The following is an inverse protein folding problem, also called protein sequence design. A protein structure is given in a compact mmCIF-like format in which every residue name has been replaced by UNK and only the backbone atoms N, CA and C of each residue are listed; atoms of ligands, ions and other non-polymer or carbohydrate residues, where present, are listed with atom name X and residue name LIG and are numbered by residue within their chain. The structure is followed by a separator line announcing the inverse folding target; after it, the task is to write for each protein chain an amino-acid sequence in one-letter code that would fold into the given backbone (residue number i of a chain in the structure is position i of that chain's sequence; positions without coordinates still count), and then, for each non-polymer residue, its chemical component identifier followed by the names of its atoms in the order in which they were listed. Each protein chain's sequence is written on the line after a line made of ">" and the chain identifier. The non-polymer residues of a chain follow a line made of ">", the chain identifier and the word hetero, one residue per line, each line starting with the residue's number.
data_IF_574761050908
#
_entry.id   IF_574761050908
#
_cell.length_a   1.000
_cell.length_b   1.000
_cell.length_c   1.000
_cell.angle_alpha   90.00
_cell.angle_beta   90.00
_cell.angle_gamma   90.00
#
_symmetry.space_group_name_H-M   'P 1'
#
loop_
_entity.id
_entity.type
_entity.pdbx_description
1 polymer ?
#
# COMPACT_ATOMS: atom_id res chain seq x y z
N UNK A 1 -12.04 17.84 -11.55
CA UNK A 1 -12.46 16.42 -12.03
C UNK A 1 -11.68 15.88 -11.44
N UNK A 2 -11.56 14.63 -10.74
CA UNK A 2 -11.12 13.52 -10.22
C UNK A 2 -10.30 12.89 -11.27
N UNK A 3 -8.85 12.82 -10.38
CA UNK A 3 -7.84 12.24 -11.33
C UNK A 3 -7.78 10.69 -11.80
N UNK A 4 -9.02 10.09 -10.86
CA UNK A 4 -9.35 8.83 -11.41
C UNK A 4 -10.08 8.50 -12.85
N UNK A 5 -11.02 9.58 -13.42
CA UNK A 5 -11.21 10.03 -14.72
C UNK A 5 -10.46 10.01 -15.70
N UNK A 6 -8.90 10.61 -15.53
CA UNK A 6 -8.27 10.56 -16.35
C UNK A 6 -7.00 9.67 -16.76
N UNK A 7 -7.08 9.20 -15.51
CA UNK A 7 -6.08 7.42 -15.71
C UNK A 7 -6.94 6.24 -16.11
N UNK A 8 -8.18 6.45 -16.08
CA UNK A 8 -9.18 5.47 -16.40
C UNK A 8 -9.04 5.51 -17.49
N UNK A 9 -9.16 7.22 -18.48
CA UNK A 9 -9.10 7.63 -19.84
C UNK A 9 -7.82 6.89 -20.37
N UNK A 10 -6.71 7.38 -19.83
CA UNK A 10 -5.34 7.22 -20.93
C UNK A 10 -4.83 5.47 -20.40
N UNK A 11 -5.86 4.82 -19.69
CA UNK A 11 -5.56 3.31 -19.51
C UNK A 11 -6.06 2.30 -20.85
N UNK A 12 -7.66 3.17 -20.63
CA UNK A 12 -8.89 2.81 -21.98
C UNK A 12 -7.68 2.74 -23.18
N UNK A 13 -6.89 3.83 -23.49
CA UNK A 13 -6.10 3.96 -24.50
C UNK A 13 -4.98 3.63 -24.77
N UNK A 14 -3.91 3.42 -23.57
CA UNK A 14 -3.20 2.19 -23.69
C UNK A 14 -3.79 1.02 -24.40
N UNK A 15 -4.86 0.72 -23.99
CA UNK A 15 -5.41 -0.94 -24.33
C UNK A 15 -5.62 -0.99 -25.81
N UNK A 16 -5.77 0.25 -26.21
CA UNK A 16 -6.32 0.17 -27.82
C UNK A 16 -5.19 0.65 -28.55
N UNK A 17 -4.18 0.91 -28.10
CA UNK A 17 -2.78 1.61 -28.65
C UNK A 17 -2.02 0.03 -28.83
N UNK A 18 -1.78 -0.88 -27.89
CA UNK A 18 -0.97 -1.93 -27.93
C UNK A 18 -2.10 -2.60 -28.64
N UNK A 19 -3.20 -2.88 -28.86
CA UNK A 19 -3.58 -3.69 -30.12
C UNK A 19 -3.67 -3.04 -31.62
N UNK A 20 -3.64 -1.80 -31.70
CA UNK A 20 -3.64 -1.14 -33.09
C UNK A 20 -1.65 -0.68 -33.60
N UNK A 21 -1.53 0.74 -33.27
CA UNK A 21 0.05 0.78 -33.24
C UNK A 21 0.88 0.13 -32.47
N UNK A 22 0.79 -0.55 -31.96
CA UNK A 22 1.95 -0.89 -30.43
C UNK A 22 2.53 -2.38 -31.07
N UNK A 23 1.69 -2.95 -32.30
CA UNK A 23 2.05 -4.38 -31.93
C UNK A 23 2.24 -5.40 -30.76
N UNK A 24 1.16 -5.30 -29.76
CA UNK A 24 0.87 -6.03 -28.75
C UNK A 24 1.96 -5.58 -27.96
N UNK A 25 2.80 -4.34 -27.71
CA UNK A 25 3.83 -3.68 -26.99
C UNK A 25 3.15 -1.90 -26.70
N UNK A 26 3.34 -1.55 -25.50
CA UNK A 26 3.19 -0.31 -25.06
C UNK A 26 3.62 1.02 -25.56
N UNK A 27 3.47 1.86 -25.34
CA UNK A 27 4.66 2.76 -25.66
C UNK A 27 6.16 2.97 -25.27
N UNK A 28 7.18 3.51 -26.47
CA UNK A 28 8.12 3.12 -25.91
C UNK A 28 8.31 4.46 -25.12
N UNK A 29 9.52 4.30 -23.62
CA UNK A 29 10.09 5.15 -22.48
C UNK A 29 10.76 5.82 -22.84
N UNK A 30 11.82 5.86 -24.22
CA UNK A 30 12.31 6.90 -24.88
C UNK A 30 13.71 7.35 -24.48
N UNK A 31 13.95 6.41 -22.89
CA UNK A 31 15.36 6.31 -22.68
C UNK A 31 16.15 5.36 -22.41
N UNK A 32 17.64 5.26 -22.45
CA UNK A 32 18.44 4.01 -22.83
C UNK A 32 18.97 3.97 -21.75
N UNK A 33 19.29 2.92 -21.13
CA UNK A 33 20.59 2.65 -20.26
C UNK A 33 21.92 2.66 -20.72
N UNK A 34 22.93 3.42 -20.03
CA UNK A 34 24.53 3.16 -20.02
C UNK A 34 24.94 2.21 -20.86
N UNK A 35 26.17 1.84 -21.55
CA UNK A 35 26.55 1.01 -22.79
C UNK A 35 27.95 1.34 -23.14
N UNK A 36 28.83 0.33 -22.97
CA UNK A 36 29.65 0.28 -23.53
C UNK A 36 29.74 0.50 -25.29
N UNK A 37 29.94 1.97 -25.72
CA UNK A 37 30.03 2.00 -27.23
C UNK A 37 30.87 3.09 -28.08
N UNK A 38 30.70 3.57 -29.24
CA UNK A 38 31.49 4.69 -29.59
C UNK A 38 30.31 5.80 -29.09
N UNK A 39 30.75 6.97 -29.01
CA UNK A 39 30.31 8.17 -28.66
C UNK A 39 28.80 8.25 -29.67
N UNK A 40 29.59 8.09 -31.02
CA UNK A 40 28.82 8.33 -32.42
C UNK A 40 27.37 7.50 -32.31
N UNK A 41 27.88 5.97 -31.87
CA UNK A 41 26.81 4.67 -31.85
C UNK A 41 25.80 5.05 -31.32
N UNK A 42 26.07 5.22 -29.58
CA UNK A 42 25.59 5.81 -28.71
C UNK A 42 24.72 6.62 -28.85
N UNK A 43 24.48 7.95 -29.61
CA UNK A 43 23.90 9.12 -29.70
C UNK A 43 22.98 8.71 -31.04
N UNK A 44 23.34 7.95 -31.99
CA UNK A 44 22.54 7.74 -32.75
C UNK A 44 21.61 6.64 -32.40
N UNK A 45 21.81 5.81 -31.43
CA UNK A 45 20.89 4.66 -31.25
C UNK A 45 19.98 5.37 -30.40
N UNK A 46 20.37 6.33 -29.21
CA UNK A 46 19.36 7.06 -28.29
C UNK A 46 18.33 7.91 -28.99
N UNK A 47 19.07 8.26 -30.09
CA UNK A 47 18.06 9.16 -31.29
C UNK A 47 16.96 8.31 -31.66
N UNK A 48 17.06 6.88 -32.05
CA UNK A 48 15.95 5.97 -32.64
C UNK A 48 15.14 5.91 -31.72
N UNK A 49 15.28 5.52 -30.11
CA UNK A 49 14.47 5.28 -29.53
C UNK A 49 13.95 6.55 -29.05
N UNK A 50 14.48 7.67 -28.71
CA UNK A 50 13.55 9.02 -28.62
C UNK A 50 12.62 9.32 -29.61
N UNK A 51 12.83 8.95 -31.17
CA UNK A 51 12.03 9.49 -32.14
C UNK A 51 10.81 8.45 -32.14
N UNK A 52 11.04 7.37 -31.80
CA UNK A 52 9.78 6.26 -31.62
C UNK A 52 9.09 6.47 -30.32
N UNK A 53 9.47 7.48 -29.01
CA UNK A 53 9.27 7.28 -27.98
C UNK A 53 8.07 8.59 -28.72
N UNK A 54 8.48 9.69 -29.32
CA UNK A 54 8.01 11.00 -30.15
C UNK A 54 6.58 10.20 -30.55
N UNK A 55 7.14 9.25 -31.58
CA UNK A 55 6.17 8.94 -32.57
C UNK A 55 4.56 8.01 -31.90
N UNK A 56 5.20 7.57 -31.06
CA UNK A 56 4.25 6.70 -29.99
C UNK A 56 3.39 7.92 -29.44
N UNK A 57 4.08 8.69 -28.40
CA UNK A 57 3.50 9.59 -27.55
C UNK A 57 2.44 10.71 -28.65
N UNK A 58 2.56 11.12 -30.23
CA UNK A 58 1.82 12.04 -31.00
C UNK A 58 0.58 10.24 -31.31
N UNK A 59 0.89 9.50 -31.37
CA UNK A 59 -0.04 8.44 -31.67
C UNK A 59 -1.24 8.20 -30.84
N UNK A 60 -0.69 8.19 -29.23
CA UNK A 60 -1.29 8.42 -28.13
C UNK A 60 -2.19 9.48 -27.53
N UNK A 61 -1.42 11.07 -28.22
CA UNK A 61 -2.06 12.02 -27.86
C UNK A 61 -3.59 12.35 -28.93
N UNK A 62 -3.29 11.85 -30.55
CA UNK A 62 -4.68 12.14 -31.10
C UNK A 62 -5.66 11.06 -30.53
N UNK A 63 -5.33 9.95 -30.21
CA UNK A 63 -6.62 8.50 -29.53
C UNK A 63 -7.17 9.06 -28.25
N UNK A 64 -6.36 9.61 -27.68
CA UNK A 64 -7.04 10.38 -26.54
C UNK A 64 -7.89 11.78 -26.68
N UNK A 65 -7.96 12.51 -27.99
CA UNK A 65 -8.74 13.81 -28.29
C UNK A 65 -9.65 13.28 -29.35
N UNK A 66 -9.70 11.98 -29.97
CA UNK A 66 -10.53 11.50 -30.30
C UNK A 66 -11.88 10.89 -29.64
N UNK A 67 -11.29 9.92 -28.46
CA UNK A 67 -12.24 9.66 -27.81
C UNK A 67 -12.38 10.29 -26.42
N UNK A 68 -12.02 11.36 -26.10
CA UNK A 68 -12.31 12.99 -25.26
C UNK A 68 -13.67 13.17 -26.07
N UNK A 69 -13.63 13.21 -27.37
CA UNK A 69 -14.77 14.01 -28.35
C UNK A 69 -15.70 12.83 -28.10
N UNK A 70 -15.75 11.69 -28.41
CA UNK A 70 -16.70 10.61 -28.55
C UNK A 70 -17.45 10.49 -27.09
N UNK A 71 -17.27 10.73 -25.85
CA UNK A 71 -17.08 10.81 -24.77
C UNK A 71 -18.15 12.22 -24.20
N UNK A 72 -17.88 12.88 -25.37
CA UNK A 72 -18.59 14.38 -24.83
C UNK A 72 -17.56 15.29 -23.98
N UNK A 73 -16.48 15.49 -24.00
CA UNK A 73 -15.52 15.95 -22.63
C UNK A 73 -14.60 16.62 -23.85
N UNK A 74 -14.04 17.96 -23.85
CA UNK A 74 -13.24 18.88 -23.63
C UNK A 74 -11.48 18.08 -24.49
N UNK A 75 -11.43 17.83 -25.74
CA UNK A 75 -10.14 17.09 -26.03
C UNK A 75 -9.09 17.62 -25.54
N UNK A 76 -9.06 19.08 -25.25
CA UNK A 76 -7.74 19.67 -24.86
C UNK A 76 -8.02 19.01 -23.00
N UNK A 77 -8.85 18.91 -22.20
CA UNK A 77 -8.62 18.54 -20.52
C UNK A 77 -7.56 17.92 -20.12
N UNK A 78 -6.82 17.16 -21.69
CA UNK A 78 -5.76 16.26 -20.74
C UNK A 78 -4.20 17.05 -21.28
N UNK A 79 -3.26 17.65 -20.84
CA UNK A 79 -1.97 17.99 -21.23
C UNK A 79 -1.71 17.39 -21.62
N UNK A 80 -0.64 18.27 -23.16
CA UNK A 80 0.55 17.11 -23.88
C UNK A 80 1.62 16.58 -22.78
N UNK A 81 1.67 17.15 -21.84
CA UNK A 81 3.09 16.94 -21.05
C UNK A 81 2.40 15.47 -19.94
N UNK A 82 1.05 15.35 -19.34
CA UNK A 82 0.74 14.70 -18.91
C UNK A 82 0.49 13.29 -19.67
N UNK A 83 0.48 13.22 -21.30
CA UNK A 83 0.14 12.14 -22.11
C UNK A 83 1.76 12.02 -22.45
N UNK A 84 2.34 12.72 -22.51
CA UNK A 84 4.26 12.15 -22.35
C UNK A 84 4.59 11.64 -21.49
N UNK A 85 4.41 11.90 -20.00
CA UNK A 85 4.93 11.72 -18.76
C UNK A 85 3.85 9.88 -18.86
N UNK A 86 2.75 10.00 -19.07
CA UNK A 86 2.06 8.97 -19.08
C UNK A 86 2.35 7.50 -19.68
N UNK A 87 2.75 8.21 -21.38
CA UNK A 87 3.81 7.26 -22.25
C UNK A 87 5.51 6.50 -21.46
N UNK A 88 5.83 7.57 -21.01
CA UNK A 88 6.81 7.39 -20.31
C UNK A 88 7.10 6.35 -19.57
N UNK A 89 5.99 6.34 -18.70
CA UNK A 89 5.69 5.75 -17.10
C UNK A 89 4.66 4.23 -17.66
N UNK A 90 3.75 4.07 -18.62
CA UNK A 90 2.60 3.14 -19.33
C UNK A 90 2.90 1.69 -18.70
N UNK A 91 4.31 1.16 -18.59
CA UNK A 91 4.97 0.26 -17.93
C UNK A 91 5.16 0.00 -16.98
N UNK A 92 4.90 1.10 -15.85
CA UNK A 92 4.99 1.04 -14.37
C UNK A 92 4.07 1.51 -13.74
N UNK A 93 2.87 1.24 -14.60
CA UNK A 93 1.62 2.08 -13.73
C UNK A 93 1.59 0.86 -12.95
N UNK A 94 0.82 1.42 -11.52
CA UNK A 94 0.54 0.96 -10.24
C UNK A 94 -1.00 1.45 -10.04
N UNK A 95 -1.68 0.35 -9.90
CA UNK A 95 -2.96 0.57 -9.04
C UNK A 95 -3.18 0.30 -7.93
N UNK A 96 -3.24 0.61 -6.66
CA UNK A 96 -3.50 0.21 -5.81
C UNK A 96 -4.56 0.78 -5.13
N UNK A 97 -5.51 -0.71 -4.69
CA UNK A 97 -6.97 -1.18 -4.15
C UNK A 97 -6.93 -1.38 -2.80
N UNK A 98 -7.37 -0.51 -1.73
CA UNK A 98 -7.29 -0.83 -0.34
C UNK A 98 -8.64 -1.80 -0.14
N UNK A 99 -8.68 -2.16 1.00
CA UNK A 99 -9.77 -2.70 1.59
C UNK A 99 -10.41 -1.45 2.63
N UNK A 100 -12.16 -1.49 2.40
CA UNK A 100 -12.61 -0.91 3.64
C UNK A 100 -12.23 -1.40 5.20
N UNK A 101 -11.61 -0.40 6.16
CA UNK A 101 -11.86 -0.90 7.46
C UNK A 101 -13.08 -1.39 8.45
N UNK A 102 -13.71 -1.17 7.62
CA UNK A 102 -15.18 -1.89 7.95
C UNK A 102 -15.58 -3.35 7.93
N UNK A 103 -14.84 -3.57 6.25
CA UNK A 103 -14.57 -4.91 5.82
C UNK A 103 -13.41 -6.02 6.31
N UNK A 104 -12.51 -4.99 6.68
CA UNK A 104 -11.11 -5.85 7.95
C UNK A 104 -12.27 -6.28 9.09
N UNK A 105 -12.84 -5.41 9.53
CA UNK A 105 -13.34 -5.97 11.23
C UNK A 105 -14.93 -7.03 10.96
N UNK A 106 -15.35 -6.70 9.85
CA UNK A 106 -16.99 -6.99 9.74
C UNK A 106 -16.68 -8.77 9.06
N UNK A 107 -15.67 -8.43 8.18
CA UNK A 107 -15.56 -9.44 6.73
C UNK A 107 -14.62 -10.20 6.94
N UNK A 108 -13.23 -10.38 8.04
CA UNK A 108 -11.98 -10.48 8.09
C UNK A 108 -11.14 -11.56 6.75
N UNK A 109 -10.44 -11.02 6.14
CA UNK A 109 -9.57 -12.12 5.08
C UNK A 109 -8.95 -12.69 5.66
N UNK A 110 -9.69 -14.01 5.86
CA UNK A 110 -9.34 -15.49 6.61
C UNK A 110 -8.41 -16.21 5.99
N UNK A 111 -8.56 -16.21 5.09
CA UNK A 111 -7.22 -16.44 3.62
C UNK A 111 -5.81 -16.08 4.26
N UNK A 112 -5.64 -14.28 3.63
CA UNK A 112 -4.20 -14.29 4.55
C UNK A 112 -3.93 -14.12 5.43
N UNK A 113 -5.10 -14.06 6.39
CA UNK A 113 -4.66 -13.56 8.00
C UNK A 113 -3.94 -15.14 8.52
N UNK A 114 -4.58 -16.10 7.71
CA UNK A 114 -3.97 -17.90 8.14
C UNK A 114 -2.71 -18.10 7.22
N UNK A 115 -2.24 -17.09 5.85
CA UNK A 115 -0.97 -17.12 5.59
C UNK A 115 0.03 -16.64 6.50
N UNK A 116 -0.34 -15.48 7.26
CA UNK A 116 0.39 -14.52 8.24
C UNK A 116 0.91 -15.69 9.16
N UNK A 117 -0.36 -16.39 9.96
CA UNK A 117 -0.19 -16.79 10.47
C UNK A 117 0.92 -18.44 10.74
N UNK A 118 0.95 -19.18 9.13
CA UNK A 118 1.56 -19.92 8.77
C UNK A 118 2.84 -19.63 8.90
N UNK A 119 3.27 -17.88 8.82
CA UNK A 119 4.85 -17.94 8.28
C UNK A 119 5.05 -17.49 9.79
N UNK A 120 6.63 -18.31 10.30
CA UNK A 120 7.68 -17.84 11.51
C UNK A 120 7.84 -15.82 11.28
N UNK A 121 8.32 -15.53 10.06
CA UNK A 121 8.46 -14.33 10.03
C UNK A 121 7.11 -13.17 10.36
N UNK A 122 6.10 -13.71 10.40
CA UNK A 122 4.95 -12.55 10.48
C UNK A 122 4.15 -13.06 11.74
N UNK A 123 4.50 -13.93 12.35
CA UNK A 123 4.00 -14.35 13.91
C UNK A 123 3.86 -13.31 14.86
N UNK A 124 4.87 -12.55 15.03
CA UNK A 124 5.14 -10.91 15.95
C UNK A 124 4.17 -9.82 15.26
N UNK A 125 4.30 -9.75 14.28
CA UNK A 125 3.43 -9.07 13.44
C UNK A 125 1.89 -8.98 13.66
N UNK A 126 1.37 -10.18 13.66
CA UNK A 126 0.39 -10.51 13.41
C UNK A 126 -0.18 -10.87 14.96
N UNK A 127 0.25 -11.11 15.76
CA UNK A 127 0.10 -11.51 17.47
C UNK A 127 -0.30 -9.99 17.65
N UNK A 128 0.70 -8.98 17.71
CA UNK A 128 0.61 -7.47 17.52
C UNK A 128 -0.86 -6.79 17.52
N UNK A 129 -1.04 -7.28 16.22
CA UNK A 129 -2.16 -6.82 15.31
C UNK A 129 -3.91 -7.44 16.32
N UNK A 130 -3.59 -8.52 16.53
CA UNK A 130 -4.79 -8.95 17.20
C UNK A 130 -4.81 -8.47 18.52
N UNK A 131 -3.41 -8.15 19.38
CA UNK A 131 -3.52 -7.68 20.75
C UNK A 131 -4.36 -6.23 20.97
N UNK A 132 -3.66 -5.48 19.31
CA UNK A 132 -4.35 -4.20 19.60
C UNK A 132 -5.78 -4.19 19.52
N UNK A 133 -6.46 -5.48 18.63
CA UNK A 133 -7.81 -5.45 18.93
C UNK A 133 -8.15 -5.34 20.39
N UNK A 134 -8.00 -6.47 20.16
CA UNK A 134 -8.45 -6.98 22.19
C UNK A 134 -7.91 -5.92 23.08
N UNK A 135 -6.79 -5.28 22.88
CA UNK A 135 -6.90 -3.37 24.02
C UNK A 135 -7.71 -2.70 23.90
N UNK A 136 -8.28 -1.99 22.31
CA UNK A 136 -9.34 -1.61 21.90
C UNK A 136 -11.33 -1.82 23.12
N UNK A 137 -10.91 -3.67 22.84
CA UNK A 137 -12.38 -4.26 23.49
C UNK A 137 -12.23 -4.33 24.99
N UNK A 138 -10.68 -4.60 25.52
CA UNK A 138 -10.43 -3.76 26.72
C UNK A 138 -10.62 -3.20 27.38
N UNK A 139 -10.28 -1.95 26.45
CA UNK A 139 -10.61 -0.29 27.40
C UNK A 139 -12.14 -0.39 26.93
N UNK A 140 -13.36 -0.43 25.77
CA UNK A 140 -14.47 -0.60 25.76
C UNK A 140 -15.24 -0.96 27.06
N UNK A 141 -14.52 -2.30 27.02
CA UNK A 141 -15.16 -3.11 28.70
C UNK A 141 -14.76 -2.70 29.71
N UNK A 142 -13.71 -2.19 30.24
CA UNK A 142 -13.01 -2.02 31.38
C UNK A 142 -12.42 -0.51 32.16
N UNK A 143 -13.05 0.86 30.41
CA UNK A 143 -12.96 1.91 30.73
C UNK A 143 -11.79 2.79 31.16
N UNK A 144 -10.32 1.50 31.03
CA UNK A 144 -8.66 1.80 30.87
C UNK A 144 -8.30 1.04 29.87
N UNK A 145 -7.24 1.27 29.79
CA UNK A 145 -6.01 0.85 28.75
C UNK A 145 -5.43 -0.29 29.94
N UNK A 146 -5.06 -1.87 29.86
CA UNK A 146 -4.20 -2.37 29.92
C UNK A 146 -2.68 -2.28 30.54
N UNK A 147 -3.10 -2.45 31.67
CA UNK A 147 -1.47 -2.13 32.77
C UNK A 147 -1.40 -0.60 32.68
N UNK A 148 -2.04 0.38 32.61
CA UNK A 148 -2.47 1.88 32.87
C UNK A 148 -1.56 2.01 33.93
N UNK A 149 -0.97 2.96 34.02
CA UNK A 149 -0.39 3.26 35.62
C UNK A 149 -1.37 3.88 36.64
N UNK A 150 -2.31 3.54 37.06
CA UNK A 150 -3.76 4.10 37.79
C UNK A 150 -3.54 3.39 39.11
N UNK A 151 -2.83 2.50 39.70
CA UNK A 151 -2.29 1.58 40.85
C UNK A 151 -2.66 0.41 40.82
N UNK A 152 -3.74 -0.12 39.87
CA UNK A 152 -3.70 -1.14 39.35
C UNK A 152 -3.33 -2.69 39.51
N UNK A 153 -3.63 -4.13 39.36
CA UNK A 153 -2.80 -5.25 39.39
C UNK A 153 -2.50 -5.43 37.95
N UNK A 154 -1.64 -5.52 37.36
CA UNK A 154 -1.21 -5.93 36.08
C UNK A 154 -1.26 -7.11 35.78
N UNK A 155 -0.94 -8.35 36.89
CA UNK A 155 -1.19 -9.17 36.07
C UNK A 155 -2.69 -9.74 36.18
N UNK A 156 -3.40 -9.02 36.87
CA UNK A 156 -4.83 -8.73 36.94
C UNK A 156 -5.42 -8.35 34.88
N UNK A 157 -4.87 -7.42 34.95
CA UNK A 157 -5.08 -6.58 33.80
C UNK A 157 -4.78 -7.38 32.59
N UNK A 158 -3.62 -8.61 32.75
CA UNK A 158 -3.03 -9.47 31.71
C UNK A 158 -3.75 -10.81 31.45
N UNK A 159 -4.26 -11.23 32.88
CA UNK A 159 -5.39 -12.58 32.87
C UNK A 159 -6.85 -12.03 32.50
N UNK A 160 -7.34 -11.13 32.65
CA UNK A 160 -8.29 -10.32 31.61
C UNK A 160 -8.00 -9.76 30.15
N UNK A 161 -6.69 -9.47 29.85
CA UNK A 161 -6.73 -9.62 28.22
C UNK A 161 -6.53 -11.28 27.24
N UNK A 162 -5.96 -11.66 28.56
CA UNK A 162 -6.13 -13.28 27.91
C UNK A 162 -7.69 -13.77 28.19
N UNK A 163 -8.27 -13.34 28.57
CA UNK A 163 -9.99 -13.67 28.07
C UNK A 163 -10.32 -13.20 27.32
N UNK A 164 -9.98 -11.74 26.59
CA UNK A 164 -10.46 -10.97 25.73
C UNK A 164 -10.05 -11.84 24.33
N UNK A 165 -8.54 -12.19 23.98
CA UNK A 165 -7.91 -12.44 22.86
C UNK A 165 -8.76 -13.87 21.95
N UNK A 166 -9.10 -14.45 22.93
CA UNK A 166 -9.73 -15.94 21.89
C UNK A 166 -11.02 -15.23 21.60
N UNK A 167 -11.86 -14.31 22.24
CA UNK A 167 -12.75 -13.81 21.41
C UNK A 167 -13.07 -13.17 20.20
N UNK A 168 -11.61 -12.20 20.26
CA UNK A 168 -11.11 -11.78 18.78
C UNK A 168 -10.59 -12.01 18.14
N UNK A 169 -9.91 -13.41 18.59
CA UNK A 169 -9.44 -14.64 17.19
C UNK A 169 -10.67 -15.23 16.57
N UNK A 170 -11.57 -15.54 17.01
CA UNK A 170 -12.72 -16.62 16.80
C UNK A 170 -13.25 -15.57 16.31
N UNK A 171 -13.25 -14.03 16.06
CA UNK A 171 -13.79 -13.36 15.18
C UNK A 171 -13.41 -13.07 13.88
N UNK A 172 -12.03 -12.87 13.96
CA UNK A 172 -11.04 -12.98 12.43
C UNK A 172 -10.66 -14.03 12.06
N UNK A 173 -11.69 -15.38 12.32
CA UNK A 173 -11.48 -16.79 11.30
C UNK A 173 -10.28 -17.39 11.48
N UNK A 174 -9.67 -17.07 13.02
CA UNK A 174 -8.19 -17.41 12.97
C UNK A 174 -8.22 -18.75 14.34
N UNK A 175 -9.24 -19.54 13.74
CA UNK A 175 -9.24 -20.93 14.66
C UNK A 175 -8.56 -21.48 14.95
N UNK A 176 -7.66 -21.85 16.44
CA UNK A 176 -6.89 -22.30 16.16
C UNK A 176 -5.34 -21.39 16.66
N UNK A 177 -5.34 -20.31 16.16
CA UNK A 177 -4.61 -19.50 16.51
C UNK A 177 -4.11 -19.60 18.16
N UNK A 178 -2.85 -20.06 18.57
CA UNK A 178 -2.56 -19.99 20.51
C UNK A 178 -1.80 -18.43 20.45
N UNK A 179 -2.43 -17.41 20.93
CA UNK A 179 -1.38 -16.03 20.75
C UNK A 179 -0.59 -16.67 21.99
N UNK A 180 0.91 -16.38 22.26
CA UNK A 180 1.29 -16.29 23.32
C UNK A 180 1.27 -15.70 24.38
N UNK A 181 1.35 -15.81 25.21
CA UNK A 181 0.74 -15.53 27.04
C UNK A 181 1.86 -14.64 26.96
N UNK A 182 3.43 -14.76 26.89
CA UNK A 182 4.21 -13.84 26.89
C UNK A 182 3.85 -12.32 26.24
N UNK A 183 3.41 -12.47 25.35
CA UNK A 183 2.57 -11.31 24.41
C UNK A 183 1.80 -10.77 24.83
N UNK A 184 0.64 -11.10 25.73
CA UNK A 184 -0.27 -10.55 26.54
C UNK A 184 0.37 -10.00 27.75
N UNK A 185 1.66 -10.69 28.60
CA UNK A 185 2.14 -9.75 29.25
C UNK A 185 2.61 -8.87 29.15
N UNK A 186 3.40 -8.72 27.73
CA UNK A 186 4.47 -7.53 27.65
C UNK A 186 3.34 -6.25 26.50
N UNK A 187 2.23 -6.50 26.12
CA UNK A 187 1.20 -5.51 26.04
C UNK A 187 0.42 -4.93 27.34
N UNK A 188 0.54 -5.80 27.98
CA UNK A 188 0.13 -5.29 29.74
C UNK A 188 1.70 -3.92 30.30
N UNK A 189 2.69 -4.89 30.10
CA UNK A 189 3.95 -3.90 30.37
C UNK A 189 4.27 -2.87 30.12
N UNK A 190 3.82 -2.62 28.53
CA UNK A 190 3.42 -1.45 27.75
C UNK A 190 2.32 -0.30 28.57
N UNK A 191 1.76 -0.46 29.07
CA UNK A 191 0.99 0.27 30.05
C UNK A 191 0.07 1.52 29.33
N UNK A 192 -0.14 1.39 28.02
CA UNK A 192 -0.36 2.31 26.91
C UNK A 192 0.49 3.81 26.64
N UNK A 193 1.61 2.97 27.17
CA UNK A 193 2.56 4.45 26.56
C UNK A 193 3.21 4.24 25.38
N UNK A 194 2.99 5.84 24.80
CA UNK A 194 3.58 6.29 24.06
C UNK A 194 5.36 6.73 23.97
N UNK A 195 6.61 6.06 23.04
CA UNK A 195 7.49 6.05 23.27
C UNK A 195 7.97 7.04 21.96
N UNK A 196 8.65 8.35 22.55
CA UNK A 196 8.76 8.82 21.75
C UNK A 196 9.76 8.57 20.89
N UNK A 197 10.54 7.63 20.75
CA UNK A 197 11.86 7.30 19.55
C UNK A 197 10.65 5.70 18.88
N UNK A 198 9.77 5.41 19.01
CA UNK A 198 8.89 4.45 18.36
C UNK A 198 7.79 5.90 17.50
N UNK A 199 7.27 6.43 18.06
CA UNK A 199 6.55 7.50 17.84
C UNK A 199 7.15 8.29 16.47
N UNK A 200 8.34 8.93 16.79
CA UNK A 200 9.19 9.21 15.58
C UNK A 200 9.47 8.75 14.13
N UNK A 201 9.51 7.38 14.85
CA UNK A 201 9.95 6.78 13.54
C UNK A 201 8.32 6.47 12.86
N UNK A 202 7.65 5.93 13.43
CA UNK A 202 5.82 5.98 13.22
C UNK A 202 5.62 7.15 12.04
N UNK A 203 5.93 8.49 12.72
CA UNK A 203 5.62 9.65 11.77
C UNK A 203 6.70 9.84 11.14
N UNK A 204 7.96 8.85 10.90
CA UNK A 204 8.49 9.31 9.91
C UNK A 204 7.96 8.84 8.56
N UNK A 205 7.58 7.44 8.48
CA UNK A 205 6.71 6.39 7.75
C UNK A 205 5.74 6.84 6.94
N UNK A 206 4.56 7.33 8.54
CA UNK A 206 3.56 7.95 7.86
C UNK A 206 3.60 9.19 7.03
N UNK A 207 4.15 9.83 7.52
CA UNK A 207 4.83 11.47 6.73
C UNK A 207 5.35 10.74 4.68
N UNK A 208 5.71 10.27 5.13
CA UNK A 208 6.31 9.55 3.25
C UNK A 208 5.05 9.13 2.81
N UNK A 209 4.51 8.36 3.39
CA UNK A 209 2.99 7.38 3.19
C UNK A 209 2.21 8.74 2.36
N UNK A 210 2.08 9.65 3.43
CA UNK A 210 1.18 11.27 2.76
C UNK A 210 1.55 11.69 1.81
N UNK A 211 3.02 12.08 1.73
CA UNK A 211 3.45 12.33 0.48
C UNK A 211 2.95 11.67 -0.44
N UNK A 212 3.22 10.09 -0.86
CA UNK A 212 3.29 9.47 -1.65
C UNK A 212 1.81 9.71 -2.20
N UNK A 213 0.72 9.89 -1.45
CA UNK A 213 -0.46 9.99 -1.68
C UNK A 213 -0.82 11.01 -2.46
N UNK A 214 -0.10 12.40 -1.72
CA UNK A 214 -0.08 13.68 -2.37
C UNK A 214 0.19 13.71 -3.65
N UNK A 215 1.64 13.59 -4.03
CA UNK A 215 2.19 13.43 -5.37
C UNK A 215 2.02 12.79 -5.93
N UNK A 216 1.10 11.24 -5.84
CA UNK A 216 0.95 10.39 -6.74
C UNK A 216 2.17 10.21 -7.41
N UNK A 217 3.73 10.17 -6.72
CA UNK A 217 4.55 9.37 -7.85
C UNK A 217 5.39 8.69 -7.15
N UNK A 218 4.99 8.16 -6.05
CA UNK A 218 5.46 6.28 -5.71
C UNK A 218 4.16 5.74 -5.13
N UNK A 219 4.67 4.02 -4.84
CA UNK A 219 3.47 3.21 -4.84
C UNK A 219 3.26 3.05 -3.11
N UNK A 220 2.52 3.94 -2.57
CA UNK A 220 1.80 4.00 -1.27
C UNK A 220 1.78 2.48 -0.84
N UNK A 221 2.17 2.14 0.50
CA UNK A 221 2.06 0.58 1.13
C UNK A 221 0.71 -0.11 1.05
N UNK A 222 0.84 -1.20 1.10
CA UNK A 222 -0.85 -1.63 1.30
C UNK A 222 -0.95 -2.51 1.95
N UNK A 223 -2.19 -2.56 2.60
CA UNK A 223 -2.50 -2.76 4.05
C UNK A 223 -1.93 -2.24 5.01
N UNK A 224 -1.72 -3.34 6.16
CA UNK A 224 -1.91 -2.48 7.73
C UNK A 224 0.13 -2.41 7.97
N UNK A 225 0.82 -1.72 7.88
CA UNK A 225 1.74 -1.99 8.53
C UNK A 225 2.22 -1.81 10.10
N UNK A 226 2.96 -2.98 10.35
CA UNK A 226 3.37 -3.40 12.03
C UNK A 226 4.80 -3.21 12.20
N UNK A 227 5.13 -2.43 13.01
CA UNK A 227 6.34 -2.11 13.54
C UNK A 227 6.73 -2.56 15.08
N UNK A 228 7.63 -3.81 14.98
CA UNK A 228 8.12 -4.28 16.67
C UNK A 228 9.23 -3.31 16.81
N UNK A 229 9.16 -3.02 17.87
CA UNK A 229 10.26 -1.76 18.54
C UNK A 229 11.19 -2.79 19.34
N UNK A 230 10.93 -3.68 19.54
CA UNK A 230 11.39 -4.65 20.44
C UNK A 230 12.91 -5.30 19.68
N UNK A 231 12.60 -6.13 18.45
CA UNK A 231 13.24 -6.82 18.12
C UNK A 231 13.95 -5.68 16.16
N UNK A 232 13.43 -4.71 16.44
CA UNK A 232 13.28 -4.04 15.04
C UNK A 232 13.29 -4.14 13.79
N UNK A 233 12.04 -5.30 13.76
CA UNK A 233 11.18 -5.63 12.33
C UNK A 233 9.86 -4.74 12.36
N UNK A 234 9.87 -5.04 11.06
CA UNK A 234 8.42 -4.89 10.23
C UNK A 234 7.65 -5.26 9.51
N UNK A 235 6.56 -5.68 9.90
CA UNK A 235 5.78 -6.39 8.33
C UNK A 235 4.44 -5.70 7.54
N UNK A 236 4.07 -5.85 6.47
CA UNK A 236 3.23 -5.38 6.02
C UNK A 236 1.64 -7.03 5.78
N UNK A 237 0.81 -6.58 6.53
CA UNK A 237 -0.18 -7.55 6.69
C UNK A 237 -1.20 -6.82 5.70
N UNK A 238 -1.85 -7.80 4.23
CA UNK A 238 -2.84 -8.03 3.61
C UNK A 238 -3.74 -7.75 4.12
N UNK A 239 -4.48 -7.10 5.11
CA UNK A 239 -5.85 -7.61 6.05
C UNK A 239 -7.49 -7.35 5.14
#
# INVERSE_FOLDING_TARGET
>A
MDMNTYAIACMRHLQEFISNEGDGEAPLEGSMPDMTSSTEHYINLQKIYHTKAEDDCLSMEQRVKDILAKVGRDPSSISKQTIKSFCKNARKLKVCRYRMIEDEFSNPSVTELQKCLASQDYSSAIGFYILLRAVDRFAATYNKFPGQFDGGDIEEDASRLRTIAPSVINEMGCDGYELPEELCNEMCRFGAAELHVVAAFIGGIASQEVIKLITKQFVPMLGTFVFNGIDHNSQSLTL
#
